data_IF_930161774635
#
_entry.id   IF_930161774635
#
_cell.length_a   1.000
_cell.length_b   1.000
_cell.length_c   1.000
_cell.angle_alpha   90.00
_cell.angle_beta   90.00
_cell.angle_gamma   90.00
#
_symmetry.space_group_name_H-M   'P 1'
#
loop_
_entity.id
_entity.type
_entity.pdbx_description
1 polymer ?
#
# COMPACT_ATOMS: atom_id res chain seq x y z
N UNK A 1 5.11 -16.81 7.42
CA UNK A 1 3.76 -16.56 7.06
C UNK A 1 4.02 -14.89 5.92
N UNK A 2 3.21 -14.95 5.65
CA UNK A 2 3.24 -13.73 4.23
C UNK A 2 2.17 -12.89 4.22
N UNK A 3 1.94 -11.19 4.43
CA UNK A 3 1.16 -10.52 4.49
C UNK A 3 0.40 -10.43 3.26
N UNK A 4 -0.57 -10.76 3.18
CA UNK A 4 -2.15 -10.35 1.84
C UNK A 4 -1.82 -8.87 1.18
N UNK A 5 -2.57 -8.96 0.05
CA UNK A 5 -2.19 -8.04 -0.95
C UNK A 5 -3.68 -6.81 -0.89
N UNK A 6 -3.52 -6.17 -0.65
CA UNK A 6 -5.31 -5.35 -0.54
C UNK A 6 -4.41 -3.87 -0.42
N UNK A 7 -5.32 -2.75 -0.98
CA UNK A 7 -5.23 -1.50 -1.41
C UNK A 7 -4.81 -1.36 -2.76
N UNK A 8 -4.79 -0.34 -3.41
CA UNK A 8 -4.33 0.20 -4.57
C UNK A 8 -3.92 1.95 -3.72
N UNK A 9 -2.29 2.42 -4.76
CA UNK A 9 -2.81 3.68 -4.70
C UNK A 9 -3.61 4.79 -5.77
N UNK A 10 -4.65 5.37 -5.50
CA UNK A 10 -5.58 6.27 -5.70
C UNK A 10 -5.13 6.50 -7.45
N UNK A 11 -5.67 6.29 -8.82
CA UNK A 11 -5.84 6.65 -10.00
C UNK A 11 -5.27 7.83 -10.47
N UNK A 12 -5.49 8.77 -9.32
CA UNK A 12 -5.39 10.20 -9.62
C UNK A 12 -3.82 10.85 -9.50
N UNK A 13 -3.12 9.57 -9.17
CA UNK A 13 -1.84 10.10 -8.52
C UNK A 13 -0.66 9.91 -9.73
N UNK A 14 -1.04 9.23 -11.02
CA UNK A 14 -0.67 9.02 -12.40
C UNK A 14 -0.66 10.09 -12.93
N UNK A 15 0.25 10.44 -13.82
CA UNK A 15 -0.19 11.39 -14.77
C UNK A 15 0.06 10.46 -15.93
N UNK A 16 0.29 9.48 -16.17
CA UNK A 16 -0.57 8.55 -17.43
C UNK A 16 -0.92 7.17 -17.21
N UNK A 17 -2.01 6.73 -18.13
CA UNK A 17 -2.90 5.50 -17.57
C UNK A 17 -1.84 4.24 -17.17
N UNK A 18 -1.88 3.55 -16.02
CA UNK A 18 -0.97 2.33 -15.80
C UNK A 18 -1.05 1.60 -16.86
N UNK A 19 0.45 0.89 -17.38
CA UNK A 19 0.48 0.34 -18.23
C UNK A 19 -0.36 -1.50 -18.32
N UNK A 20 -0.89 -1.86 -19.10
CA UNK A 20 -1.37 -2.90 -18.97
C UNK A 20 -0.59 -4.02 -18.17
N UNK A 21 -1.38 -5.08 -17.21
CA UNK A 21 -0.90 -6.24 -17.20
C UNK A 21 -0.03 -6.90 -17.95
N UNK A 22 1.34 -7.44 -18.08
CA UNK A 22 2.22 -8.63 -18.95
C UNK A 22 1.39 -9.67 -19.50
N UNK A 23 1.16 -9.78 -20.12
CA UNK A 23 -0.03 -10.67 -20.97
C UNK A 23 0.71 -12.48 -20.56
N UNK A 24 1.91 -12.36 -20.27
CA UNK A 24 2.83 -13.67 -19.75
C UNK A 24 2.78 -14.44 -18.24
N UNK A 25 2.54 -13.01 -17.34
CA UNK A 25 2.61 -13.73 -15.83
C UNK A 25 1.57 -12.68 -15.19
N UNK A 26 1.01 -11.88 -15.73
CA UNK A 26 -0.24 -11.29 -15.63
C UNK A 26 0.36 -10.27 -14.42
N UNK A 27 1.66 -10.02 -14.14
CA UNK A 27 2.37 -9.30 -13.57
C UNK A 27 1.66 -7.44 -14.24
N UNK A 28 1.37 -6.29 -12.64
CA UNK A 28 1.30 -4.82 -13.18
C UNK A 28 2.58 -4.60 -13.64
N UNK A 29 2.57 -3.75 -14.98
CA UNK A 29 3.91 -3.17 -15.04
C UNK A 29 4.29 -2.20 -13.87
N UNK A 30 5.74 -2.51 -13.30
CA UNK A 30 6.31 -1.62 -12.23
C UNK A 30 6.59 -0.54 -12.80
N UNK A 31 5.77 0.52 -12.98
CA UNK A 31 5.64 1.53 -13.41
C UNK A 31 6.54 2.70 -11.82
N UNK A 32 7.55 3.87 -11.86
CA UNK A 32 8.04 4.04 -10.79
C UNK A 32 7.09 4.75 -9.77
N UNK A 33 6.99 4.67 -8.82
CA UNK A 33 6.43 4.99 -7.57
C UNK A 33 6.38 6.59 -7.78
N UNK A 34 5.07 7.59 -7.68
CA UNK A 34 4.72 8.82 -7.83
C UNK A 34 5.61 9.57 -6.26
N UNK A 35 6.30 10.87 -6.96
CA UNK A 35 6.83 10.87 -5.70
C UNK A 35 6.08 11.35 -4.52
N UNK A 36 4.40 11.53 -4.60
CA UNK A 36 3.32 12.19 -3.55
C UNK A 36 2.24 11.02 -4.11
N UNK A 37 1.29 10.57 -3.47
CA UNK A 37 0.73 9.35 -3.54
C UNK A 37 -0.25 9.37 -2.64
N UNK A 38 -1.30 8.96 -2.56
CA UNK A 38 -2.34 8.52 -1.34
C UNK A 38 -3.02 7.59 -1.59
N UNK A 39 -3.57 6.43 -0.74
CA UNK A 39 -4.37 5.15 -1.13
C UNK A 39 -5.76 5.45 -1.73
N UNK A 40 -6.51 4.28 -2.40
CA UNK A 40 -7.48 4.81 -3.07
C UNK A 40 -8.82 4.16 -2.20
N UNK A 41 -9.47 4.85 -1.13
CA UNK A 41 -10.03 4.64 -0.15
C UNK A 41 -11.12 2.96 0.01
N UNK A 42 -11.68 2.90 -1.54
CA UNK A 42 -12.51 1.97 -1.88
C UNK A 42 -11.67 0.80 -1.99
N UNK A 43 -10.53 0.46 -2.17
CA UNK A 43 -9.69 -0.65 -2.08
C UNK A 43 -9.51 -1.23 -0.69
N UNK A 44 -9.34 -0.53 0.27
CA UNK A 44 -8.75 -0.61 1.70
C UNK A 44 -9.55 -1.94 2.38
N UNK A 45 -8.38 -2.76 2.55
CA UNK A 45 -9.48 -3.84 3.65
C UNK A 45 -10.01 -3.50 5.24
N UNK A 46 -11.29 -3.40 5.89
CA UNK A 46 -11.84 -3.58 6.98
C UNK A 46 -11.13 -4.26 7.94
N UNK A 47 -10.71 -5.43 7.67
CA UNK A 47 -10.60 -6.51 8.34
C UNK A 47 -9.00 -7.04 8.73
N UNK A 48 -8.18 -6.21 8.08
CA UNK A 48 -6.50 -6.27 7.96
C UNK A 48 -5.82 -5.36 8.80
N UNK A 49 -4.94 -5.14 9.30
CA UNK A 49 -4.34 -3.94 10.32
C UNK A 49 -3.04 -3.82 9.16
N UNK A 50 -2.44 -5.26 8.89
CA UNK A 50 -1.28 -4.99 8.02
C UNK A 50 -1.12 -5.90 7.23
N UNK A 51 -0.57 -4.63 5.75
CA UNK A 51 -0.84 -5.78 4.23
C UNK A 51 0.24 -4.76 3.19
N UNK A 52 0.10 -5.43 2.63
CA UNK A 52 1.11 -5.27 1.11
C UNK A 52 -0.19 -4.26 0.24
N UNK A 53 0.80 -3.36 -0.38
CA UNK A 53 -0.03 -2.98 -1.89
C UNK A 53 -0.06 -3.45 -2.70
N UNK A 54 -1.53 -3.55 -3.46
CA UNK A 54 -1.63 -5.02 -4.34
C UNK A 54 -0.69 -4.55 -5.92
N UNK A 55 -0.58 -2.84 -5.62
CA UNK A 55 0.16 -2.94 -7.34
C UNK A 55 1.44 -2.50 -7.01
N UNK A 56 1.87 -1.53 -5.64
CA UNK A 56 3.39 -1.66 -4.89
C UNK A 56 3.34 -2.50 -4.23
N UNK A 57 3.70 -3.83 -4.06
CA UNK A 57 3.76 -4.85 -3.15
C UNK A 57 5.44 -4.73 -2.23
N UNK A 58 6.02 -3.59 -2.41
CA UNK A 58 7.40 -3.11 -1.71
C UNK A 58 6.86 -2.35 -0.86
N UNK A 59 5.29 -1.62 -0.96
CA UNK A 59 4.79 -0.33 0.31
C UNK A 59 3.98 -1.45 1.18
N UNK A 60 4.17 -1.43 2.69
CA UNK A 60 3.84 -1.89 3.48
C UNK A 60 2.93 -0.85 4.37
N UNK A 61 1.56 -1.19 4.36
CA UNK A 61 1.04 -0.28 4.92
C UNK A 61 0.41 -0.82 6.19
N UNK A 62 0.49 0.26 6.99
CA UNK A 62 -0.43 -0.31 8.31
C UNK A 62 -1.49 0.55 9.13
N UNK A 63 -2.36 -0.15 9.70
CA UNK A 63 -3.74 1.14 10.15
C UNK A 63 -3.03 1.84 11.49
N UNK A 64 -3.70 3.01 11.83
CA UNK A 64 -3.40 3.58 13.01
C UNK A 64 -3.55 2.70 14.23
N UNK A 65 -4.18 1.75 14.59
CA UNK A 65 -4.52 0.73 15.16
C UNK A 65 -3.06 -0.13 15.55
N UNK A 66 -2.23 -0.45 13.93
CA UNK A 66 -1.10 -1.19 14.69
C UNK A 66 -0.29 -0.50 14.99
N UNK A 67 -0.19 1.02 14.58
CA UNK A 67 0.99 1.59 14.39
C UNK A 67 0.74 2.21 16.49
N UNK A 68 -0.32 2.46 17.06
CA UNK A 68 -0.58 2.52 18.55
C UNK A 68 -0.08 1.23 19.09
N UNK A 69 -0.63 -0.19 18.38
CA UNK A 69 0.17 -0.83 19.53
C UNK A 69 1.50 -1.13 19.59
N UNK A 70 2.10 -0.43 18.15
CA UNK A 70 4.08 -1.03 18.20
C UNK A 70 4.42 0.26 19.26
N UNK A 71 3.61 1.20 19.25
CA UNK A 71 4.20 2.70 20.22
C UNK A 71 3.97 2.01 21.55
N UNK A 72 2.79 1.32 21.85
CA UNK A 72 2.57 1.07 23.56
C UNK A 72 3.77 -0.02 23.45
N UNK A 73 3.78 -1.43 22.75
CA UNK A 73 4.56 -2.06 23.08
C UNK A 73 6.10 -1.76 23.27
N UNK A 74 6.56 -0.50 22.36
CA UNK A 74 7.99 -0.37 22.01
C UNK A 74 8.77 -0.84 21.19
N UNK A 75 7.80 -1.23 20.41
CA UNK A 75 8.84 -1.90 18.96
C UNK A 75 9.63 -1.17 18.10
N UNK A 76 11.02 -1.35 18.34
CA UNK A 76 12.04 -0.84 17.30
C UNK A 76 12.24 -1.70 16.43
N UNK A 77 12.79 -1.28 14.95
CA UNK A 77 13.10 -1.10 14.14
C UNK A 77 12.26 -1.05 12.51
N UNK A 78 11.18 -0.44 13.05
CA UNK A 78 10.46 0.30 11.77
C UNK A 78 10.10 1.95 12.22
N UNK A 79 9.90 2.22 11.29
CA UNK A 79 9.78 3.50 11.00
C UNK A 79 8.50 4.11 10.19
N UNK A 80 7.27 4.41 11.16
CA UNK A 80 5.69 4.71 10.21
C UNK A 80 6.19 5.86 9.89
N UNK A 81 5.64 6.06 8.51
CA UNK A 81 5.59 7.34 7.85
C UNK A 81 3.84 7.53 7.57
N UNK A 82 3.17 8.57 7.71
CA UNK A 82 1.26 9.05 7.31
C UNK A 82 1.45 9.08 5.88
N UNK A 83 0.32 8.44 5.65
CA UNK A 83 0.02 8.78 3.94
C UNK A 83 -1.64 8.37 3.89
N UNK A 84 -2.13 9.24 3.18
CA UNK A 84 -3.89 9.39 3.21
C UNK A 84 -4.14 8.56 2.53
N UNK A 85 -5.66 8.33 2.58
CA UNK A 85 -6.27 7.96 1.80
C UNK A 85 -7.59 8.50 0.94
N UNK A 86 -7.91 8.00 -0.16
CA UNK A 86 -8.94 9.10 -0.33
C UNK A 86 -9.89 8.47 -1.28
#
# INVERSE_FOLDING_TARGET
MQLALHGRIHPDCFTQPRASNCAKCGSEASERLPDTYWLAQETLPTQVDLFRLRDYPTLIIATERTVDAADRLKLEGVTFQPVDAR
#
